data_IF_936923663478
#
_entry.id   IF_936923663478
#
_cell.length_a   1.000
_cell.length_b   1.000
_cell.length_c   1.000
_cell.angle_alpha   90.00
_cell.angle_beta   90.00
_cell.angle_gamma   90.00
#
_symmetry.space_group_name_H-M   'P 1'
#
loop_
_entity.id
_entity.type
_entity.pdbx_description
1 polymer ?
#
# COMPACT_ATOMS: atom_id res chain seq x y z
N UNK A 1 -30.40 36.17 -19.01
CA UNK A 1 -30.13 35.17 -17.70
C UNK A 1 -30.31 34.30 -17.60
N UNK A 2 -28.91 33.59 -17.42
CA UNK A 2 -28.18 32.23 -17.53
C UNK A 2 -28.45 31.88 -15.86
N UNK A 3 -29.35 31.24 -15.90
CA UNK A 3 -29.16 30.99 -14.69
C UNK A 3 -28.13 29.48 -14.44
N UNK A 4 -27.02 30.10 -13.27
CA UNK A 4 -26.50 28.89 -12.18
C UNK A 4 -27.01 27.74 -11.86
N UNK A 5 -26.80 27.08 -12.70
CA UNK A 5 -26.82 25.82 -12.19
C UNK A 5 -26.32 25.29 -11.37
N UNK A 6 -26.43 25.14 -9.88
CA UNK A 6 -26.34 24.86 -8.49
C UNK A 6 -25.53 23.60 -8.66
N UNK A 7 -24.66 22.94 -8.94
CA UNK A 7 -23.99 21.32 -9.11
C UNK A 7 -24.15 20.99 -7.38
N UNK A 8 -25.22 20.08 -6.95
CA UNK A 8 -24.78 19.69 -5.33
C UNK A 8 -24.15 18.48 -5.45
N UNK A 9 -22.64 18.49 -4.72
CA UNK A 9 -21.76 17.10 -4.73
C UNK A 9 -22.64 16.71 -3.71
N UNK A 10 -22.68 15.37 -3.64
CA UNK A 10 -23.03 14.43 -2.45
C UNK A 10 -21.94 13.80 -2.02
N UNK A 11 -21.29 14.24 -0.98
CA UNK A 11 -19.88 13.77 -0.88
C UNK A 11 -20.60 12.18 0.17
N UNK A 12 -20.23 11.03 -0.59
CA UNK A 12 -20.65 9.67 0.10
C UNK A 12 -19.23 9.34 1.11
N UNK A 13 -18.63 9.53 2.15
CA UNK A 13 -17.30 9.45 2.82
C UNK A 13 -17.52 7.72 3.17
N UNK A 14 -16.30 7.44 2.63
CA UNK A 14 -16.12 5.65 2.68
C UNK A 14 -15.65 5.81 4.21
N UNK A 15 -15.79 4.50 4.85
CA UNK A 15 -15.04 5.03 6.27
C UNK A 15 -13.54 4.46 5.59
N UNK A 16 -12.68 5.38 6.74
CA UNK A 16 -11.05 5.41 6.56
C UNK A 16 -10.79 3.82 6.55
N UNK A 17 -9.68 3.50 5.82
CA UNK A 17 -8.80 2.40 5.75
C UNK A 17 -7.57 2.92 5.88
N UNK A 18 -7.38 1.59 7.03
CA UNK A 18 -5.42 1.24 7.18
C UNK A 18 -5.19 0.16 6.32
N UNK A 19 -3.90 0.77 5.45
CA UNK A 19 -3.64 0.09 4.28
C UNK A 19 -2.24 -0.55 4.95
N UNK A 20 -2.08 -2.07 5.41
CA UNK A 20 -1.23 -2.81 5.71
C UNK A 20 -0.38 -2.90 4.66
N UNK A 21 -1.02 -2.97 3.17
CA UNK A 21 0.32 -2.92 1.92
C UNK A 21 -0.40 -2.09 0.94
N UNK A 22 0.44 -1.01 0.21
CA UNK A 22 0.52 -0.39 -0.69
C UNK A 22 1.07 -1.25 -2.35
N UNK A 23 -0.05 -1.07 -3.16
CA UNK A 23 0.90 -1.19 -4.50
C UNK A 23 0.55 -0.10 -5.61
N UNK A 24 1.61 0.09 -6.19
CA UNK A 24 1.74 1.21 -7.53
C UNK A 24 2.14 0.42 -8.99
N UNK A 25 0.74 0.20 -9.32
CA UNK A 25 1.43 0.05 -10.97
C UNK A 25 1.02 1.08 -12.15
N UNK A 26 1.60 1.36 -13.22
CA UNK A 26 0.90 2.36 -13.96
C UNK A 26 1.04 1.42 -15.33
N UNK A 27 0.26 2.42 -16.25
CA UNK A 27 0.60 1.80 -17.82
C UNK A 27 0.70 3.35 -18.53
N UNK A 28 0.69 4.07 -19.82
CA UNK A 28 1.16 5.27 -20.28
C UNK A 28 -0.01 6.03 -19.80
N UNK A 29 -1.49 5.86 -19.47
CA UNK A 29 -2.61 6.61 -19.50
C UNK A 29 -3.06 6.87 -17.92
N UNK A 30 -2.77 5.86 -17.16
CA UNK A 30 -3.35 6.10 -15.50
C UNK A 30 -1.96 5.52 -14.46
N UNK A 31 -2.07 5.94 -13.53
CA UNK A 31 -1.71 4.92 -12.36
C UNK A 31 -2.70 4.47 -11.61
N UNK A 32 -2.24 3.28 -10.90
CA UNK A 32 -3.26 2.46 -10.07
C UNK A 32 -2.59 2.34 -8.61
N UNK A 33 -3.18 3.03 -7.90
CA UNK A 33 -2.39 2.97 -6.12
C UNK A 33 -3.57 1.90 -5.53
N UNK A 34 -3.20 0.97 -5.36
CA UNK A 34 -3.99 0.01 -4.42
C UNK A 34 -3.16 -0.26 -3.21
N UNK A 35 -4.24 -0.16 -1.85
CA UNK A 35 -4.28 -0.25 -0.92
C UNK A 35 -5.35 -1.34 -0.49
N UNK A 36 -4.27 -2.47 0.40
CA UNK A 36 -4.74 -3.63 0.81
C UNK A 36 -4.66 -3.67 2.22
N UNK A 37 -6.26 -3.59 2.97
CA UNK A 37 -5.90 -3.86 4.57
C UNK A 37 -6.36 -5.19 4.87
N UNK A 38 -5.75 -6.03 5.44
CA UNK A 38 -5.83 -7.65 5.74
C UNK A 38 -5.95 -7.62 7.43
N UNK A 39 -7.13 -8.16 7.69
CA UNK A 39 -7.90 -8.57 9.08
C UNK A 39 -7.62 -9.88 9.34
N UNK A 40 -6.42 -10.83 9.79
CA UNK A 40 -7.17 -11.82 10.85
C UNK A 40 -8.21 -11.90 11.38
N UNK A 41 -9.06 -12.64 11.85
CA UNK A 41 -10.32 -12.90 12.38
C UNK A 41 -10.11 -14.23 12.96
N UNK A 42 -9.94 -13.99 14.37
CA UNK A 42 -10.24 -15.25 15.15
C UNK A 42 -11.47 -15.28 15.42
N UNK A 43 -12.13 -16.19 15.03
CA UNK A 43 -13.51 -16.53 15.78
C UNK A 43 -13.63 -17.82 16.44
N UNK A 44 -13.83 -17.61 18.03
CA UNK A 44 -13.56 -18.65 18.96
C UNK A 44 -14.89 -19.34 18.91
N UNK A 45 -15.62 -19.32 18.15
CA UNK A 45 -16.95 -20.29 18.06
C UNK A 45 -16.47 -20.88 16.88
N UNK A 46 -15.96 -20.27 16.07
CA UNK A 46 -16.18 -21.18 14.36
C UNK A 46 -14.56 -22.55 14.88
N UNK A 47 -14.81 -23.40 15.37
CA UNK A 47 -13.72 -24.07 15.32
C UNK A 47 -12.64 -24.29 13.78
N UNK A 48 -12.78 -23.85 12.93
CA UNK A 48 -12.36 -23.64 11.30
C UNK A 48 -11.61 -22.88 10.92
N UNK A 49 -10.60 -22.40 11.75
CA UNK A 49 -9.34 -22.15 12.37
C UNK A 49 -9.35 -20.49 11.86
N UNK A 50 -8.62 -19.53 11.53
CA UNK A 50 -7.94 -18.22 11.52
C UNK A 50 -9.00 -17.76 10.09
N UNK A 51 -9.60 -17.14 10.14
CA UNK A 51 -10.36 -16.22 8.51
C UNK A 51 -9.51 -15.27 8.17
N UNK A 52 -9.01 -14.86 7.33
CA UNK A 52 -8.48 -13.10 6.78
C UNK A 52 -9.61 -12.79 6.09
N UNK A 53 -9.86 -11.72 6.32
CA UNK A 53 -10.81 -10.64 6.18
C UNK A 53 -9.35 -9.18 4.73
N UNK A 54 -9.97 -9.27 3.89
CA UNK A 54 -8.97 -8.48 2.72
C UNK A 54 -9.96 -7.28 2.47
N UNK A 55 -10.18 -6.17 3.01
CA UNK A 55 -10.63 -4.90 2.58
C UNK A 55 -9.74 -4.05 1.21
N UNK A 56 -10.14 -4.11 0.42
CA UNK A 56 -9.49 -3.32 -1.32
C UNK A 56 -9.84 -2.38 -1.47
N UNK A 57 -9.25 -1.28 -1.69
CA UNK A 57 -9.66 0.25 -2.13
C UNK A 57 -8.15 0.64 -3.46
N UNK A 58 -8.90 0.88 -4.39
CA UNK A 58 -7.90 1.47 -5.52
C UNK A 58 -8.15 2.64 -5.71
N UNK A 59 -7.21 3.35 -6.28
CA UNK A 59 -7.14 4.58 -6.48
C UNK A 59 -6.68 4.77 -8.18
N UNK A 60 -7.95 5.19 -8.69
CA UNK A 60 -7.08 5.84 -10.21
C UNK A 60 -6.65 7.09 -10.65
N UNK A 61 -5.41 7.13 -11.00
CA UNK A 61 -4.87 8.96 -11.21
C UNK A 61 -4.65 8.86 -12.77
N UNK A 62 -4.21 9.86 -13.19
CA UNK A 62 -3.82 10.18 -14.66
C UNK A 62 -2.31 11.04 -14.20
N UNK A 63 -1.94 10.37 -15.16
CA UNK A 63 0.36 10.58 -14.85
C UNK A 63 0.17 12.49 -14.38
N UNK A 64 -0.64 13.40 -14.98
CA UNK A 64 -0.57 14.88 -14.67
C UNK A 64 -0.30 15.36 -12.86
N UNK A 65 -1.82 14.31 -12.81
CA UNK A 65 -2.42 14.22 -11.15
C UNK A 65 -1.70 13.45 -10.18
N UNK A 66 -1.64 11.94 -10.48
CA UNK A 66 -0.14 11.61 -10.03
C UNK A 66 1.11 12.49 -9.34
N UNK A 67 2.03 13.34 -10.60
CA UNK A 67 3.02 13.93 -10.01
C UNK A 67 2.55 15.42 -9.28
N UNK A 68 1.57 15.59 -9.26
CA UNK A 68 0.72 16.89 -8.31
C UNK A 68 0.69 16.52 -6.99
N UNK A 69 -0.05 14.80 -6.65
CA UNK A 69 -0.02 14.53 -5.13
C UNK A 69 1.19 13.96 -4.77
N UNK A 70 2.17 13.63 -5.75
CA UNK A 70 3.62 13.28 -5.00
C UNK A 70 3.98 14.80 -4.34
N UNK A 71 3.97 15.56 -5.19
CA UNK A 71 4.43 17.07 -4.67
C UNK A 71 4.14 17.63 -3.61
N UNK A 72 2.62 17.55 -3.42
CA UNK A 72 2.05 17.74 -2.26
C UNK A 72 2.09 16.84 -1.05
N UNK A 73 2.58 15.26 -1.64
CA UNK A 73 2.58 14.38 -0.55
C UNK A 73 4.03 14.78 0.60
N UNK A 74 5.28 14.51 -0.46
CA UNK A 74 6.80 15.35 -0.45
C UNK A 74 6.48 16.77 0.93
N UNK A 75 5.73 17.91 0.28
CA UNK A 75 5.75 19.12 0.87
C UNK A 75 5.48 18.68 2.83
N UNK A 76 4.53 17.91 2.95
CA UNK A 76 3.79 17.13 4.02
C UNK A 76 4.95 16.55 4.91
N UNK A 77 5.40 15.52 4.08
CA UNK A 77 6.11 14.73 4.76
C UNK A 77 7.54 15.88 5.51
N UNK A 78 8.31 16.64 4.67
CA UNK A 78 9.29 17.79 4.96
C UNK A 78 8.40 18.52 6.45
N UNK A 79 7.55 18.64 6.12
CA UNK A 79 7.13 19.63 7.32
C UNK A 79 6.70 18.87 8.60
N UNK A 80 6.70 17.81 8.69
CA UNK A 80 6.11 16.77 9.62
C UNK A 80 7.48 16.43 9.90
N UNK A 81 8.88 15.96 9.57
CA UNK A 81 10.17 15.51 9.41
C UNK A 81 10.57 17.24 10.42
N UNK A 82 10.29 18.39 9.82
CA UNK A 82 10.85 19.38 10.69
C UNK A 82 9.99 19.75 11.85
N UNK A 83 9.43 19.47 12.24
CA UNK A 83 8.70 19.39 13.05
C UNK A 83 8.38 18.33 14.48
N UNK A 84 8.51 16.83 13.77
CA UNK A 84 8.56 15.91 15.09
C UNK A 84 9.79 15.12 14.15
N UNK A 85 10.93 15.27 14.03
CA UNK A 85 11.70 14.88 13.42
C UNK A 85 12.17 13.74 12.65
N UNK A 86 12.91 13.59 12.03
CA UNK A 86 13.42 12.69 10.41
C UNK A 86 12.44 11.02 11.10
N UNK A 87 11.75 11.12 10.03
CA UNK A 87 10.87 9.27 9.47
C UNK A 87 12.02 8.00 9.44
N UNK A 88 12.41 7.56 10.59
CA UNK A 88 12.99 6.55 10.72
C UNK A 88 12.57 5.08 10.79
N UNK A 89 13.06 4.32 10.29
CA UNK A 89 12.56 2.83 9.74
C UNK A 89 12.56 1.89 11.55
N UNK A 90 11.76 1.80 12.29
CA UNK A 90 11.33 1.34 13.34
C UNK A 90 12.57 0.40 13.46
N UNK A 91 13.08 0.19 15.04
CA UNK A 91 14.45 -0.97 14.90
C UNK A 91 14.00 -2.22 14.94
N UNK A 92 13.02 -2.56 15.25
CA UNK A 92 12.16 -4.57 14.86
C UNK A 92 12.30 -4.83 13.50
N UNK A 93 12.21 -3.66 12.50
CA UNK A 93 11.55 -3.86 11.02
C UNK A 93 13.39 -4.18 11.00
N UNK A 94 14.72 -3.03 11.05
CA UNK A 94 15.59 -3.26 10.66
C UNK A 94 16.00 -4.82 10.96
N UNK A 95 15.79 -5.23 12.14
CA UNK A 95 16.35 -6.27 13.05
C UNK A 95 15.80 -7.74 11.95
N UNK A 96 14.68 -7.69 11.96
CA UNK A 96 13.70 -8.63 11.23
C UNK A 96 14.44 -8.60 9.70
N UNK A 97 15.04 -7.85 8.64
CA UNK A 97 15.36 -7.68 8.20
C UNK A 97 16.97 -8.21 7.71
N UNK A 98 17.57 -8.16 8.85
CA UNK A 98 18.96 -8.57 9.03
C UNK A 98 19.04 -10.25 8.86
N UNK A 99 17.68 -10.57 9.91
CA UNK A 99 18.03 -12.24 10.32
C UNK A 99 17.03 -12.70 8.88
N UNK A 100 16.12 -12.46 7.82
CA UNK A 100 15.67 -12.79 6.55
C UNK A 100 16.70 -12.67 5.35
N UNK A 101 17.67 -11.80 5.40
CA UNK A 101 18.53 -11.78 4.44
C UNK A 101 19.35 -12.55 4.35
N UNK A 102 19.92 -13.19 5.28
CA UNK A 102 20.87 -14.21 5.46
C UNK A 102 20.27 -16.17 4.90
N UNK A 103 18.75 -16.18 5.18
CA UNK A 103 17.89 -17.29 4.73
C UNK A 103 17.58 -17.31 3.36
N UNK A 104 17.37 -15.97 2.73
CA UNK A 104 17.53 -16.18 1.05
C UNK A 104 18.75 -16.43 0.08
N UNK A 105 20.16 -15.74 0.35
CA UNK A 105 20.85 -16.57 0.23
C UNK A 105 21.28 -17.80 0.07
N UNK A 106 20.94 -18.63 1.68
CA UNK A 106 21.30 -19.93 1.32
C UNK A 106 19.49 -20.85 0.40
N UNK A 107 18.61 -20.45 0.54
CA UNK A 107 17.91 -20.78 -0.71
C UNK A 107 18.15 -20.79 -2.02
N UNK A 108 18.82 -19.84 -2.64
CA UNK A 108 19.15 -19.45 -4.01
C UNK A 108 19.94 -20.44 -4.02
N UNK A 109 21.23 -20.32 -3.39
CA UNK A 109 22.20 -21.70 -3.33
C UNK A 109 21.89 -23.28 -4.25
N UNK A 110 20.70 -23.68 -3.00
CA UNK A 110 20.11 -24.48 -3.43
C UNK A 110 18.76 -25.29 -4.51
N UNK A 111 18.31 -24.19 -5.02
CA UNK A 111 17.25 -24.55 -6.02
C UNK A 111 18.10 -24.20 -7.54
N UNK A 112 18.88 -25.41 -7.80
CA UNK A 112 19.14 -25.47 -9.46
C UNK A 112 18.29 -25.91 -9.73
N UNK A 113 17.22 -25.28 -10.81
CA UNK A 113 16.00 -25.62 -11.64
C UNK A 113 16.42 -26.93 -11.93
N UNK A 114 15.63 -27.84 -12.55
CA UNK A 114 15.46 -29.21 -13.43
C UNK A 114 15.84 -28.86 -14.73
N UNK A 115 17.07 -28.97 -15.73
CA UNK A 115 17.53 -28.98 -16.81
C UNK A 115 16.13 -29.73 -17.64
N UNK A 116 14.61 -29.66 -17.54
CA UNK A 116 13.83 -30.40 -18.67
C UNK A 116 13.18 -29.87 -19.69
N UNK A 117 13.62 -28.59 -20.27
CA UNK A 117 13.86 -28.10 -21.44
C UNK A 117 15.08 -27.55 -21.90
N UNK A 118 15.50 -29.14 -22.43
CA UNK A 118 16.48 -28.64 -23.44
C UNK A 118 15.78 -28.31 -25.03
#
# INVERSE_FOLDING_TARGET
MEEERKVNFGVSSREPLFAHETSVNFNPTQFILDFKCITPLTDVRTQTGPMISIKHDTILLDPYHTKQVYQLLSRVIEKYEKEFGKIEKPKALKEFEKKHKGKEKEASDKVKAPSYFG
#
